data_IF_335762230146
#
_entry.id   IF_335762230146
#
_cell.length_a   1.000
_cell.length_b   1.000
_cell.length_c   1.000
_cell.angle_alpha   90.00
_cell.angle_beta   90.00
_cell.angle_gamma   90.00
#
_symmetry.space_group_name_H-M   'P 1'
#
loop_
_entity.id
_entity.type
_entity.pdbx_description
1 polymer ?
#
# COMPACT_ATOMS: atom_id res chain seq x y z
N UNK A 1 -12.55 -16.02 -8.10
CA UNK A 1 -12.89 -14.69 -8.57
C UNK A 1 -12.89 -14.69 -10.46
N UNK A 2 -12.50 -15.37 -10.42
CA UNK A 2 -13.11 -15.39 -12.24
C UNK A 2 -14.43 -15.28 -13.24
N UNK A 3 -14.89 -16.06 -12.15
CA UNK A 3 -16.70 -16.56 -12.31
C UNK A 3 -17.31 -15.96 -11.37
N UNK A 4 -16.87 -15.43 -9.56
CA UNK A 4 -17.82 -15.08 -9.09
C UNK A 4 -17.80 -13.68 -9.23
N UNK A 5 -16.71 -12.84 -10.09
CA UNK A 5 -16.49 -11.28 -9.82
C UNK A 5 -15.75 -10.78 -8.24
N UNK A 6 -16.13 -10.71 -7.14
CA UNK A 6 -16.02 -10.20 -5.81
C UNK A 6 -15.96 -11.70 -4.90
N UNK A 7 -15.59 -10.84 -3.80
CA UNK A 7 -15.36 -12.29 -2.37
C UNK A 7 -16.91 -12.25 -2.53
N UNK A 8 -17.54 -11.05 -2.08
CA UNK A 8 -18.67 -11.19 -1.95
C UNK A 8 -19.90 -12.40 -2.56
N UNK A 9 -19.55 -12.04 -4.05
CA UNK A 9 -20.07 -12.37 -4.92
C UNK A 9 -20.17 -14.20 -5.35
N UNK A 10 -18.49 -14.06 -4.48
CA UNK A 10 -18.03 -15.79 -4.26
C UNK A 10 -18.70 -16.44 -3.06
N UNK A 11 -19.21 -15.07 -1.60
CA UNK A 11 -19.63 -16.10 -0.49
C UNK A 11 -21.06 -16.15 -0.67
N UNK A 12 -21.66 -15.22 -1.30
CA UNK A 12 -23.35 -15.52 -2.16
C UNK A 12 -23.80 -16.94 -2.94
N UNK A 13 -22.43 -17.11 -3.83
CA UNK A 13 -22.46 -18.58 -4.46
C UNK A 13 -22.23 -20.00 -3.45
N UNK A 14 -21.42 -19.52 -2.13
CA UNK A 14 -21.80 -20.67 -1.10
C UNK A 14 -22.70 -21.17 -0.65
N UNK A 15 -23.95 -20.25 -0.67
CA UNK A 15 -25.13 -20.82 0.00
C UNK A 15 -26.42 -20.80 -0.85
N UNK A 16 -25.80 -20.78 -2.55
CA UNK A 16 -26.65 -20.86 -3.64
C UNK A 16 -26.25 -22.60 -4.07
N UNK A 17 -27.26 -23.61 -3.74
CA UNK A 17 -27.16 -25.25 -3.99
C UNK A 17 -27.19 -24.95 -5.68
N UNK A 18 -27.22 -24.00 -6.35
CA UNK A 18 -27.55 -23.93 -7.74
C UNK A 18 -25.93 -23.29 -8.41
N UNK A 19 -25.06 -22.76 -7.49
CA UNK A 19 -23.85 -22.33 -7.80
C UNK A 19 -23.09 -23.54 -7.97
N UNK A 20 -22.37 -23.38 -9.13
CA UNK A 20 -21.05 -24.35 -10.27
C UNK A 20 -19.50 -24.38 -9.24
N UNK A 21 -20.11 -23.65 -7.65
CA UNK A 21 -18.95 -24.45 -7.23
C UNK A 21 -18.69 -25.40 -6.39
N UNK A 22 -17.83 -26.37 -6.84
CA UNK A 22 -17.08 -27.69 -6.64
C UNK A 22 -17.78 -27.99 -5.08
N UNK A 23 -17.98 -29.23 -4.43
CA UNK A 23 -17.89 -29.81 -3.22
C UNK A 23 -16.94 -29.28 -2.04
N UNK A 24 -16.09 -29.39 -2.26
CA UNK A 24 -14.80 -29.29 -2.21
C UNK A 24 -14.59 -28.03 -1.99
N UNK A 25 -14.71 -27.08 -2.38
CA UNK A 25 -14.38 -25.35 -2.47
C UNK A 25 -15.55 -24.96 -1.40
N UNK A 26 -16.73 -25.43 -1.67
CA UNK A 26 -18.12 -25.04 -1.20
C UNK A 26 -17.49 -24.84 0.40
N UNK A 27 -17.43 -26.80 0.74
CA UNK A 27 -16.84 -26.80 1.91
C UNK A 27 -15.79 -25.91 2.80
N UNK A 28 -14.69 -25.34 2.01
CA UNK A 28 -13.91 -24.99 2.62
C UNK A 28 -14.20 -22.86 2.75
N UNK A 29 -15.10 -22.66 1.85
CA UNK A 29 -15.29 -21.18 2.16
C UNK A 29 -16.80 -21.35 2.97
N UNK A 30 -17.53 -22.54 3.11
CA UNK A 30 -18.40 -22.22 4.47
C UNK A 30 -17.78 -22.36 5.70
N UNK A 31 -16.45 -23.24 5.92
CA UNK A 31 -15.99 -23.38 6.89
C UNK A 31 -15.21 -21.93 7.55
N UNK A 32 -14.85 -21.27 6.44
CA UNK A 32 -13.96 -19.74 7.01
C UNK A 32 -15.51 -18.80 6.53
N UNK A 33 -16.22 -18.68 6.75
CA UNK A 33 -16.91 -17.78 6.52
C UNK A 33 -17.15 -16.44 7.42
N UNK A 34 -16.73 -16.62 8.32
CA UNK A 34 -16.93 -15.19 9.49
C UNK A 34 -15.71 -14.59 9.33
N UNK A 35 -14.80 -15.11 8.82
CA UNK A 35 -13.54 -14.65 8.46
C UNK A 35 -13.67 -14.07 7.66
N UNK A 36 -13.58 -14.33 6.65
CA UNK A 36 -14.09 -14.18 5.65
C UNK A 36 -14.82 -12.97 5.10
N UNK A 37 -15.96 -12.75 6.04
CA UNK A 37 -16.96 -11.68 6.08
C UNK A 37 -16.16 -10.48 6.67
N UNK A 38 -15.48 -10.62 7.75
CA UNK A 38 -14.79 -9.68 8.58
C UNK A 38 -13.19 -9.34 7.99
N UNK A 39 -12.57 -10.46 6.96
CA UNK A 39 -11.38 -10.04 6.56
C UNK A 39 -10.99 -8.03 5.49
N UNK A 40 -12.43 -8.00 4.54
CA UNK A 40 -12.37 -6.69 4.25
C UNK A 40 -11.66 -5.47 5.16
N UNK A 41 -12.37 -5.29 6.36
CA UNK A 41 -11.71 -4.47 7.09
C UNK A 41 -10.84 -4.06 7.51
N UNK A 42 -9.90 -5.40 7.66
CA UNK A 42 -8.76 -5.73 8.02
C UNK A 42 -7.84 -5.04 6.47
N UNK A 43 -8.00 -5.76 5.73
CA UNK A 43 -7.13 -5.94 4.29
C UNK A 43 -7.42 -5.07 3.45
N UNK A 44 -8.34 -3.94 3.53
CA UNK A 44 -8.94 -2.80 2.88
C UNK A 44 -8.17 -1.85 3.19
N UNK A 45 -7.09 -0.53 2.20
CA UNK A 45 -6.17 0.10 2.55
C UNK A 45 -7.62 1.30 2.82
N UNK A 46 -7.32 1.83 4.03
CA UNK A 46 -8.40 3.07 4.58
C UNK A 46 -8.09 4.37 2.84
N UNK A 47 -8.95 4.75 2.01
CA UNK A 47 -8.72 5.55 1.09
C UNK A 47 -9.04 7.08 1.53
N UNK A 48 -9.91 7.44 2.74
CA UNK A 48 -10.55 8.58 3.18
C UNK A 48 -9.72 9.25 4.63
N UNK A 49 -8.49 8.92 4.83
CA UNK A 49 -7.96 9.07 5.75
C UNK A 49 -7.76 10.93 5.69
N UNK A 50 -7.88 11.13 6.39
CA UNK A 50 -7.97 12.83 6.69
C UNK A 50 -6.29 13.61 6.72
N UNK A 51 -5.84 13.36 6.25
CA UNK A 51 -4.64 13.50 5.80
C UNK A 51 -4.37 15.34 4.84
N UNK A 52 -3.37 15.82 5.36
CA UNK A 52 -3.23 17.48 4.33
C UNK A 52 -2.85 17.59 3.10
N UNK A 53 -2.90 18.00 2.40
CA UNK A 53 -2.95 18.13 1.01
C UNK A 53 -1.35 17.86 0.60
N UNK A 54 -1.16 17.40 -0.52
CA UNK A 54 0.11 16.97 -1.12
C UNK A 54 1.03 18.26 -1.19
N UNK A 55 0.61 19.68 -1.25
CA UNK A 55 1.37 20.41 -1.23
C UNK A 55 1.75 21.18 0.37
N UNK A 56 0.62 20.92 1.33
CA UNK A 56 0.90 21.27 2.46
C UNK A 56 1.69 20.39 3.11
N UNK A 57 1.83 19.24 2.98
CA UNK A 57 2.80 18.22 2.86
C UNK A 57 4.05 17.82 2.85
N UNK A 58 4.09 19.14 1.56
CA UNK A 58 5.71 18.84 0.99
C UNK A 58 5.98 17.88 0.24
N UNK A 59 4.91 16.57 -0.08
CA UNK A 59 5.04 15.61 -0.43
C UNK A 59 5.59 15.31 -2.15
N UNK A 60 6.17 16.94 -3.14
CA UNK A 60 6.69 16.45 -3.95
C UNK A 60 8.30 16.48 -4.11
N UNK A 61 9.22 15.55 -4.55
CA UNK A 61 10.50 15.46 -4.58
C UNK A 61 10.90 16.87 -5.56
N UNK A 62 12.10 17.22 -4.40
CA UNK A 62 12.62 18.85 -5.21
C UNK A 62 14.29 18.42 -5.14
N UNK A 63 15.02 19.07 -5.81
CA UNK A 63 16.35 19.31 -5.44
C UNK A 63 16.85 20.47 -4.38
N UNK A 64 17.81 19.49 -2.92
CA UNK A 64 18.33 20.03 -1.70
C UNK A 64 19.33 20.79 -1.95
N UNK A 65 18.71 22.00 -1.66
CA UNK A 65 19.77 23.33 -1.48
C UNK A 65 19.88 23.88 -0.40
N UNK A 66 20.76 24.89 -0.03
CA UNK A 66 21.42 25.38 0.64
C UNK A 66 21.73 24.56 2.21
N UNK A 67 20.82 25.53 3.28
CA UNK A 67 21.39 25.09 4.54
C UNK A 67 20.78 23.48 4.91
N UNK A 68 19.76 23.21 4.25
CA UNK A 68 19.20 21.81 4.20
C UNK A 68 20.31 20.78 3.38
N UNK A 69 20.64 21.14 2.27
CA UNK A 69 21.59 20.07 1.56
C UNK A 69 22.87 19.78 2.84
N UNK A 70 23.48 21.35 3.42
CA UNK A 70 24.83 21.29 3.65
C UNK A 70 24.49 20.51 5.32
N UNK A 71 22.81 20.48 5.93
CA UNK A 71 22.85 19.67 7.01
C UNK A 71 22.77 18.07 6.54
N UNK A 72 22.52 17.89 5.50
CA UNK A 72 21.97 16.48 4.94
C UNK A 72 23.32 15.82 4.86
N UNK A 73 24.48 16.98 4.33
CA UNK A 73 25.88 16.27 3.89
C UNK A 73 26.68 15.66 5.58
N UNK A 74 26.43 16.60 6.42
CA UNK A 74 27.14 16.55 7.68
C UNK A 74 26.65 15.51 8.09
N UNK A 75 24.58 15.13 8.46
CA UNK A 75 24.23 13.68 9.18
C UNK A 75 25.05 12.59 8.15
N UNK A 76 25.24 12.82 6.93
CA UNK A 76 25.85 11.68 5.74
C UNK A 76 27.21 11.21 6.63
N UNK A 77 28.32 12.24 7.35
CA UNK A 77 29.25 11.85 7.97
C UNK A 77 29.27 11.51 9.48
N UNK A 78 28.13 12.07 9.73
CA UNK A 78 27.79 11.78 11.03
C UNK A 78 27.42 9.77 11.55
N UNK A 79 26.94 9.58 10.46
CA UNK A 79 25.99 8.57 10.80
C UNK A 79 26.68 7.73 9.87
N UNK A 80 27.94 8.25 8.90
CA UNK A 80 28.89 6.99 8.09
C UNK A 80 27.79 6.52 6.61
N UNK A 81 26.46 7.80 6.10
CA UNK A 81 25.76 7.19 5.04
C UNK A 81 26.76 7.27 3.67
N UNK A 82 27.79 7.91 3.68
CA UNK A 82 28.95 7.36 2.54
C UNK A 82 27.96 8.26 1.55
N UNK A 83 28.25 7.34 0.15
CA UNK A 83 27.83 7.19 -1.20
C UNK A 83 26.15 7.22 -1.19
N UNK A 84 25.28 6.90 -0.06
CA UNK A 84 24.03 6.81 -0.42
C UNK A 84 23.48 8.07 -0.47
N UNK A 85 23.73 9.16 0.31
CA UNK A 85 23.46 10.53 0.20
C UNK A 85 23.66 11.21 -0.87
N UNK A 86 25.47 10.95 -1.53
CA UNK A 86 25.92 11.40 -2.52
C UNK A 86 25.07 11.01 -3.95
N UNK A 87 24.28 9.73 -3.82
CA UNK A 87 23.38 9.20 -5.10
C UNK A 87 21.95 10.43 -4.70
N UNK A 88 21.71 10.13 -3.44
CA UNK A 88 20.37 11.29 -3.47
C UNK A 88 20.44 12.04 -3.95
N UNK A 89 21.13 13.10 -3.56
CA UNK A 89 21.31 14.40 -4.19
C UNK A 89 21.55 14.56 -5.07
N UNK A 90 22.56 13.75 -6.04
CA UNK A 90 22.19 13.66 -7.71
C UNK A 90 21.15 13.59 -8.36
N UNK A 91 20.42 12.13 -7.78
CA UNK A 91 19.07 12.15 -8.32
C UNK A 91 17.98 13.49 -8.07
N UNK A 92 18.18 13.66 -6.99
CA UNK A 92 17.36 14.73 -6.47
C UNK A 92 17.57 16.26 -7.12
N UNK A 93 18.65 16.03 -7.91
CA UNK A 93 19.07 17.54 -8.55
C UNK A 93 18.77 17.55 -9.71
N UNK A 94 18.72 16.69 -10.51
CA UNK A 94 18.32 16.38 -11.97
C UNK A 94 16.83 15.89 -12.09
N UNK A 95 16.18 16.33 -10.84
CA UNK A 95 14.71 16.29 -11.21
C UNK A 95 14.53 17.78 -11.49
N UNK A 96 13.41 18.18 -12.32
CA UNK A 96 12.95 19.56 -12.66
C UNK A 96 11.59 19.56 -11.60
#
# INVERSE_FOLDING_TARGET
LGEYGTLEGLLAAVTDTGSGLSASVRSKLAAAIDYLTAAPAVVRLVRDLELPAIEEAGAQLSPVAGEARAELERLAIEWNLGGSVKRLLGALDVRR
#
